data_IF_885324708510
#
_entry.id   IF_885324708510
#
_cell.length_a   1.000
_cell.length_b   1.000
_cell.length_c   1.000
_cell.angle_alpha   90.00
_cell.angle_beta   90.00
_cell.angle_gamma   90.00
#
_symmetry.space_group_name_H-M   'P 1'
#
loop_
_entity.id
_entity.type
_entity.pdbx_description
1 polymer ?
#
# COMPACT_ATOMS: atom_id res chain seq x y z
N UNK A 1 -45.50 33.03 -30.00
CA UNK A 1 -45.33 31.51 -29.69
C UNK A 1 -44.55 30.66 -30.14
N UNK A 2 -43.10 30.47 -30.81
CA UNK A 2 -42.74 29.65 -32.29
C UNK A 2 -42.33 28.53 -31.49
N UNK A 3 -43.36 28.05 -32.43
CA UNK A 3 -43.03 26.34 -31.71
C UNK A 3 -41.58 25.57 -32.76
N UNK A 4 -40.65 24.98 -32.09
CA UNK A 4 -39.58 24.14 -32.79
C UNK A 4 -40.20 22.82 -33.42
N UNK A 5 -39.21 22.64 -34.60
CA UNK A 5 -39.30 21.91 -35.45
C UNK A 5 -39.16 20.01 -34.51
N UNK A 6 -39.78 19.27 -34.56
CA UNK A 6 -39.37 17.56 -34.45
C UNK A 6 -38.34 17.44 -34.42
N UNK A 7 -37.65 17.05 -33.41
CA UNK A 7 -36.03 16.48 -33.80
C UNK A 7 -35.94 15.11 -34.37
N UNK A 8 -35.07 14.86 -35.09
CA UNK A 8 -35.27 13.09 -36.08
C UNK A 8 -35.22 11.91 -35.14
N UNK A 9 -35.99 11.08 -35.12
CA UNK A 9 -36.01 10.29 -34.63
C UNK A 9 -35.27 8.91 -34.86
N UNK A 10 -34.47 9.31 -33.52
CA UNK A 10 -33.10 7.92 -33.15
C UNK A 10 -33.10 6.81 -34.13
N UNK A 11 -32.59 6.69 -34.59
CA UNK A 11 -33.12 4.96 -35.65
C UNK A 11 -31.99 4.11 -34.46
N UNK A 12 -32.90 3.10 -33.92
CA UNK A 12 -32.18 2.07 -33.14
C UNK A 12 -30.55 1.51 -33.90
N UNK A 13 -29.55 1.88 -33.41
CA UNK A 13 -28.49 1.09 -33.73
C UNK A 13 -28.52 -0.26 -33.38
N UNK A 14 -29.41 -0.96 -34.13
CA UNK A 14 -29.30 -2.48 -34.01
C UNK A 14 -28.62 -2.82 -35.62
N UNK A 15 -27.38 -2.50 -35.77
CA UNK A 15 -26.23 -3.32 -36.73
C UNK A 15 -25.42 -3.80 -35.88
N UNK A 16 -25.30 -4.90 -35.53
CA UNK A 16 -24.19 -5.76 -35.31
C UNK A 16 -23.10 -5.11 -34.10
N UNK A 17 -23.96 -5.12 -33.20
CA UNK A 17 -23.13 -5.93 -31.57
C UNK A 17 -22.62 -7.57 -31.89
N UNK A 18 -21.50 -7.90 -32.55
CA UNK A 18 -20.73 -9.36 -32.35
C UNK A 18 -21.26 -9.55 -31.06
N UNK A 19 -21.74 -11.10 -31.07
CA UNK A 19 -21.02 -11.25 -29.84
C UNK A 19 -19.64 -11.26 -28.81
N UNK A 20 -19.74 -10.66 -27.89
CA UNK A 20 -18.47 -11.01 -27.25
C UNK A 20 -18.12 -12.46 -26.80
N UNK A 21 -18.28 -13.44 -27.72
CA UNK A 21 -17.62 -14.48 -27.37
C UNK A 21 -16.40 -14.36 -28.15
N UNK A 22 -15.23 -14.61 -27.35
CA UNK A 22 -14.39 -15.69 -27.34
C UNK A 22 -13.34 -15.13 -28.85
N UNK A 23 -12.30 -14.35 -29.09
CA UNK A 23 -11.01 -14.65 -28.35
C UNK A 23 -10.38 -13.61 -28.13
N UNK A 24 -9.81 -13.66 -27.19
CA UNK A 24 -8.40 -12.85 -26.54
C UNK A 24 -7.60 -13.39 -26.97
N UNK A 25 -6.69 -12.98 -27.98
CA UNK A 25 -5.07 -13.47 -28.53
C UNK A 25 -4.53 -13.75 -27.25
N UNK A 26 -4.51 -14.77 -26.40
CA UNK A 26 -3.46 -15.25 -25.35
C UNK A 26 -2.65 -15.57 -26.03
N UNK A 27 -1.80 -15.31 -26.67
CA UNK A 27 -0.36 -15.38 -27.65
C UNK A 27 -0.40 -14.00 -28.13
N UNK A 28 -0.69 -13.05 -28.06
CA UNK A 28 0.11 -11.58 -28.26
C UNK A 28 1.19 -11.14 -27.72
N UNK A 29 2.45 -11.32 -28.40
CA UNK A 29 3.63 -10.18 -27.52
C UNK A 29 3.32 -9.42 -26.48
N UNK A 30 2.21 -8.52 -26.66
CA UNK A 30 1.77 -7.17 -25.81
C UNK A 30 1.34 -8.16 -24.36
N UNK A 31 0.44 -8.74 -24.70
CA UNK A 31 -0.02 -9.72 -23.45
C UNK A 31 0.85 -10.62 -22.83
N UNK A 32 1.81 -11.07 -23.19
CA UNK A 32 3.20 -11.22 -22.81
C UNK A 32 3.95 -10.65 -21.75
N UNK A 33 3.93 -9.53 -22.68
CA UNK A 33 4.99 -8.23 -22.01
C UNK A 33 4.21 -7.27 -20.71
N UNK A 34 2.94 -7.57 -20.91
CA UNK A 34 2.07 -6.77 -19.96
C UNK A 34 1.97 -8.03 -18.72
N UNK A 35 1.59 -9.39 -19.01
CA UNK A 35 2.04 -10.63 -17.93
C UNK A 35 3.26 -9.97 -17.43
N UNK A 36 4.72 -9.93 -18.04
CA UNK A 36 5.98 -9.94 -16.83
C UNK A 36 6.15 -8.42 -16.29
N UNK A 37 5.22 -7.37 -17.09
CA UNK A 37 5.40 -6.35 -16.46
C UNK A 37 4.46 -6.28 -14.97
N UNK A 38 3.35 -6.91 -14.85
CA UNK A 38 2.46 -7.20 -13.90
C UNK A 38 3.15 -8.20 -12.82
N UNK A 39 3.65 -9.02 -12.88
CA UNK A 39 4.80 -10.17 -12.22
C UNK A 39 5.71 -9.17 -11.77
N UNK A 40 6.43 -8.38 -12.40
CA UNK A 40 7.73 -7.37 -11.66
C UNK A 40 7.19 -6.18 -10.53
N UNK A 41 6.08 -5.86 -11.01
CA UNK A 41 4.94 -5.00 -10.43
C UNK A 41 4.93 -5.80 -9.10
N UNK A 42 3.97 -6.99 -8.94
CA UNK A 42 3.90 -7.70 -7.58
C UNK A 42 4.70 -8.42 -6.89
N UNK A 43 5.97 -8.10 -7.32
CA UNK A 43 7.09 -8.22 -6.83
C UNK A 43 7.86 -7.38 -5.40
N UNK A 44 7.33 -5.95 -5.97
CA UNK A 44 7.47 -5.07 -5.15
C UNK A 44 6.35 -4.36 -4.27
N UNK A 45 6.29 -5.22 -3.20
CA UNK A 45 5.41 -5.13 -1.84
C UNK A 45 6.34 -5.46 -1.08
N UNK A 46 5.90 -4.34 0.73
CA UNK A 46 6.89 -4.25 1.94
C UNK A 46 5.71 -5.34 2.51
N UNK A 47 6.51 -6.33 3.36
CA UNK A 47 5.45 -6.60 3.91
C UNK A 47 4.54 -6.17 5.36
N UNK A 48 3.42 -5.98 5.41
CA UNK A 48 3.10 -5.38 6.82
C UNK A 48 3.52 -5.52 7.75
N UNK A 49 4.27 -6.36 8.28
CA UNK A 49 4.78 -6.75 9.61
C UNK A 49 6.43 -6.07 9.84
N UNK A 50 6.74 -5.37 8.46
CA UNK A 50 7.88 -4.24 8.50
C UNK A 50 7.58 -2.94 8.73
N UNK A 51 6.37 -2.88 8.62
CA UNK A 51 5.89 -1.51 8.87
C UNK A 51 5.10 -1.31 9.85
N UNK A 52 5.52 0.03 10.45
CA UNK A 52 5.16 0.88 11.61
C UNK A 52 3.91 0.69 11.58
N UNK A 53 2.96 0.71 13.23
CA UNK A 53 1.66 0.58 12.88
C UNK A 53 1.10 2.34 13.39
N UNK A 54 1.86 3.52 12.82
CA UNK A 54 1.41 4.68 12.98
C UNK A 54 1.78 5.29 11.41
N UNK A 55 3.03 4.99 10.68
CA UNK A 55 2.89 5.81 9.51
C UNK A 55 3.02 4.66 8.63
N UNK A 56 2.61 3.25 8.92
CA UNK A 56 2.09 2.57 7.74
C UNK A 56 3.87 2.04 6.76
N UNK A 57 4.52 2.41 6.70
CA UNK A 57 6.06 3.10 6.20
C UNK A 57 7.39 2.11 7.04
N UNK A 58 7.81 1.63 6.47
CA UNK A 58 8.78 0.46 6.78
C UNK A 58 9.62 1.34 7.97
N UNK A 59 9.78 0.79 8.80
CA UNK A 59 10.64 0.70 10.62
C UNK A 59 11.79 1.02 10.23
N UNK A 60 12.44 2.32 10.10
CA UNK A 60 13.76 2.29 9.97
C UNK A 60 14.65 2.06 11.34
N UNK A 61 14.15 1.99 12.71
CA UNK A 61 14.77 2.53 13.63
C UNK A 61 13.42 1.66 14.52
N UNK A 62 12.89 0.55 14.51
CA UNK A 62 12.21 -0.21 14.95
C UNK A 62 12.44 -0.02 16.91
N UNK A 63 11.43 0.50 17.61
CA UNK A 63 11.48 0.03 19.09
C UNK A 63 10.55 -0.72 19.64
N UNK A 64 10.16 -1.14 20.73
CA UNK A 64 9.12 -2.28 21.26
C UNK A 64 8.36 -1.22 22.35
N UNK A 65 7.64 -1.22 22.45
CA UNK A 65 6.40 -0.97 23.77
C UNK A 65 6.94 -1.87 25.09
N UNK A 66 6.17 -1.72 26.03
CA UNK A 66 6.19 -2.72 27.24
C UNK A 66 5.05 -3.63 26.93
N UNK A 67 3.71 -2.96 26.03
CA UNK A 67 2.82 -3.73 25.36
C UNK A 67 3.32 -4.84 24.25
N UNK A 68 4.55 -5.05 23.90
CA UNK A 68 5.01 -5.72 23.24
C UNK A 68 4.81 -5.17 21.61
N UNK A 69 4.03 -3.93 21.08
CA UNK A 69 4.21 -3.50 20.13
C UNK A 69 5.39 -2.92 19.63
N UNK A 70 5.50 -3.06 18.30
CA UNK A 70 6.51 -2.03 17.31
C UNK A 70 6.62 -1.19 16.90
N UNK A 71 7.09 0.08 17.19
CA UNK A 71 6.62 1.20 15.94
C UNK A 71 8.09 1.63 15.72
N UNK A 72 8.13 2.61 14.42
CA UNK A 72 9.22 3.07 14.51
C UNK A 72 9.25 4.31 15.58
N UNK A 73 10.56 4.58 15.71
CA UNK A 73 11.20 5.20 16.64
C UNK A 73 10.57 7.01 16.36
N UNK A 74 10.69 7.55 15.12
CA UNK A 74 10.24 8.97 14.92
C UNK A 74 8.91 9.38 14.74
N UNK A 75 7.83 8.14 14.77
CA UNK A 75 6.42 8.47 14.50
C UNK A 75 5.80 8.37 15.94
N UNK A 76 6.44 7.23 16.68
CA UNK A 76 6.04 6.95 18.09
C UNK A 76 5.95 7.69 19.51
N UNK A 77 7.27 8.80 18.85
CA UNK A 77 7.81 10.08 19.52
C UNK A 77 7.01 11.29 19.62
N UNK A 78 6.83 11.53 18.24
CA UNK A 78 6.00 12.27 17.47
C UNK A 78 4.49 12.56 18.30
N UNK A 79 3.83 10.74 18.10
CA UNK A 79 2.86 10.68 18.95
C UNK A 79 2.80 10.95 20.48
N UNK A 80 3.83 11.00 21.09
CA UNK A 80 4.17 11.03 22.72
C UNK A 80 3.90 12.27 23.05
N UNK A 81 4.71 12.86 21.91
CA UNK A 81 4.84 14.32 22.16
C UNK A 81 3.61 15.61 21.83
N UNK A 82 2.92 14.88 20.70
CA UNK A 82 1.82 15.83 20.05
C UNK A 82 0.10 15.00 20.31
N UNK A 83 0.08 14.04 20.74
CA UNK A 83 -1.50 13.11 21.52
C UNK A 83 -1.54 12.90 22.72
N UNK A 84 -0.25 12.24 23.20
CA UNK A 84 -0.27 12.04 24.66
C UNK A 84 0.47 10.99 24.98
N UNK A 85 0.64 10.64 26.30
CA UNK A 85 1.78 9.84 26.95
C UNK A 85 0.99 8.95 27.07
N UNK A 86 0.31 7.62 25.78
CA UNK A 86 -0.24 6.34 25.87
C UNK A 86 0.04 5.75 25.08
N UNK A 87 0.46 4.00 24.62
CA UNK A 87 0.03 3.65 23.43
C UNK A 87 -0.74 3.71 22.66
N UNK A 88 -0.75 3.54 21.58
CA UNK A 88 -1.49 3.91 20.41
C UNK A 88 -2.70 3.08 20.20
N UNK A 89 -1.84 2.10 20.62
CA UNK A 89 -3.25 0.79 19.90
C UNK A 89 -3.66 0.26 21.65
N UNK A 90 -2.82 0.15 22.01
CA UNK A 90 -3.46 -0.23 23.82
C UNK A 90 -4.21 0.54 25.09
N UNK A 91 -3.62 1.98 24.45
CA UNK A 91 -4.08 3.12 25.12
C UNK A 91 -3.87 2.94 26.44
N UNK A 92 -2.41 1.85 26.65
CA UNK A 92 -1.87 1.81 28.30
C UNK A 92 -0.68 2.98 28.23
N UNK A 93 -0.62 3.32 29.79
CA UNK A 93 0.28 4.77 30.00
C UNK A 93 1.42 4.68 29.10
N UNK A 94 2.47 5.25 28.48
CA UNK A 94 3.75 5.22 28.10
C UNK A 94 4.40 6.36 28.15
N UNK A 95 5.48 6.15 28.51
CA UNK A 95 6.73 7.29 28.41
C UNK A 95 7.67 6.61 27.45
N UNK A 96 8.62 8.11 27.36
CA UNK A 96 9.71 7.58 26.02
C UNK A 96 10.86 7.15 27.08
N UNK A 97 10.82 7.04 27.69
CA UNK A 97 11.99 6.05 28.22
C UNK A 97 11.38 4.48 28.67
N UNK A 98 10.23 3.87 28.74
CA UNK A 98 9.74 2.79 28.12
C UNK A 98 10.06 2.23 26.55
N UNK A 99 10.69 3.22 25.89
CA UNK A 99 10.78 2.79 24.43
C UNK A 99 12.07 2.60 24.15
N UNK A 100 12.08 0.70 24.11
CA UNK A 100 13.57 -0.33 24.10
C UNK A 100 13.82 -0.29 22.30
N UNK A 101 14.86 -0.49 21.96
CA UNK A 101 15.04 -0.68 20.51
C UNK A 101 15.01 -2.49 20.08
N UNK A 102 14.46 -2.14 19.06
CA UNK A 102 13.95 -3.41 18.58
C UNK A 102 14.82 -4.48 17.95
N UNK A 103 16.03 -4.63 18.43
CA UNK A 103 17.55 -4.92 17.46
C UNK A 103 17.05 -6.34 16.41
N UNK A 104 16.31 -7.36 17.00
CA UNK A 104 16.04 -8.49 16.02
C UNK A 104 14.80 -7.88 15.00
N UNK A 105 14.26 -7.34 15.06
CA UNK A 105 13.89 -6.40 14.05
C UNK A 105 14.41 -5.21 12.99
N UNK A 106 15.67 -4.78 14.03
CA UNK A 106 15.99 -3.74 12.95
C UNK A 106 16.99 -4.42 11.84
N UNK A 107 17.58 -5.91 12.14
CA UNK A 107 18.04 -6.94 11.68
C UNK A 107 17.51 -7.83 10.82
N UNK A 108 16.39 -8.09 10.63
CA UNK A 108 15.19 -8.24 9.26
C UNK A 108 14.85 -7.20 8.52
N UNK A 109 14.60 -5.86 8.73
CA UNK A 109 14.38 -4.64 7.87
C UNK A 109 15.45 -4.73 7.40
N UNK A 110 16.52 -4.54 8.01
CA UNK A 110 17.97 -3.99 7.17
C UNK A 110 18.26 -4.95 6.25
N UNK A 111 18.11 -7.01 6.48
CA UNK A 111 18.13 -8.19 5.57
C UNK A 111 17.13 -7.52 4.47
N UNK A 112 15.91 -7.33 4.89
CA UNK A 112 14.82 -7.29 3.62
C UNK A 112 15.77 -6.05 2.78
N UNK A 113 15.63 -4.91 3.25
CA UNK A 113 16.64 -3.93 2.08
C UNK A 113 17.78 -4.51 1.37
N UNK A 114 18.61 -5.18 2.25
CA UNK A 114 19.76 -5.78 1.39
C UNK A 114 19.00 -6.67 0.27
N UNK A 115 18.14 -7.36 0.18
CA UNK A 115 17.20 -8.20 -0.87
C UNK A 115 16.47 -7.27 -1.91
N UNK A 116 16.37 -6.49 -1.44
CA UNK A 116 15.29 -5.54 -1.83
C UNK A 116 15.70 -3.54 -1.99
N UNK A 117 16.38 -3.04 -2.40
CA UNK A 117 17.16 -2.03 -2.56
C UNK A 117 16.24 -1.67 -2.98
N UNK A 118 14.99 -1.77 -3.83
CA UNK A 118 13.92 -0.52 -4.16
C UNK A 118 12.80 -0.27 -3.12
N UNK A 119 13.41 -0.83 -2.03
CA UNK A 119 12.02 -0.48 -0.73
C UNK A 119 12.39 0.53 0.34
N UNK A 120 13.95 1.07 -0.39
CA UNK A 120 14.46 2.22 0.31
C UNK A 120 13.95 3.21 -0.11
N UNK A 121 13.24 3.61 -1.04
CA UNK A 121 12.66 4.50 -2.29
C UNK A 121 10.93 5.18 -1.23
N UNK A 122 11.04 4.90 -0.29
CA UNK A 122 9.62 4.82 0.21
C UNK A 122 9.79 5.58 1.47
#
# INVERSE_FOLDING_TARGET
MHLLPPLPIYRPYKSRLKPLTSERPQSSSAYLMLLDLDERRKKREVPDYLCGQISFELMLDPVITPSGITYDRRSIRAHLQQVGHFDPITRQPLTYDQLIPNLAMKEVVSKFLEENPWAECY
#
